data_IF_681109552851
#
_entry.id   IF_681109552851
#
_cell.length_a   1.000
_cell.length_b   1.000
_cell.length_c   1.000
_cell.angle_alpha   90.00
_cell.angle_beta   90.00
_cell.angle_gamma   90.00
#
_symmetry.space_group_name_H-M   'P 1'
#
loop_
_entity.id
_entity.type
_entity.pdbx_description
1 polymer ?
#
# COMPACT_ATOMS: atom_id res chain seq x y z
N UNK A 1 -22.04 14.05 3.91
CA UNK A 1 -21.37 13.73 2.80
C UNK A 1 -20.29 13.09 2.98
N UNK A 2 -19.92 11.96 2.11
CA UNK A 2 -19.09 10.84 2.63
C UNK A 2 -17.89 11.21 2.33
N UNK A 3 -17.34 10.71 3.60
CA UNK A 3 -15.94 10.85 3.62
C UNK A 3 -15.61 9.18 3.05
N UNK A 4 -15.24 9.08 1.68
CA UNK A 4 -14.94 7.76 1.77
C UNK A 4 -13.60 7.90 1.90
N UNK A 5 -13.51 7.05 3.18
CA UNK A 5 -12.72 6.93 4.10
C UNK A 5 -11.81 6.36 3.85
N UNK A 6 -10.16 6.22 4.01
CA UNK A 6 -9.03 5.52 3.25
C UNK A 6 -9.34 4.30 3.99
N UNK A 7 -10.02 3.61 4.43
CA UNK A 7 -10.34 2.46 4.73
C UNK A 7 -11.17 1.89 3.41
N UNK A 8 -12.20 2.36 2.94
CA UNK A 8 -13.00 2.52 2.10
C UNK A 8 -11.85 1.97 0.49
N UNK A 9 -10.88 3.29 0.09
CA UNK A 9 -9.79 2.51 -0.69
C UNK A 9 -9.27 1.82 -0.39
N UNK A 10 -8.80 1.21 0.56
CA UNK A 10 -7.70 0.20 1.07
C UNK A 10 -8.61 -1.05 1.00
N UNK A 11 -9.86 -1.07 1.12
CA UNK A 11 -10.85 -2.69 1.11
C UNK A 11 -11.32 -2.34 -0.35
N UNK A 12 -11.13 -1.71 -1.35
CA UNK A 12 -10.76 -1.65 -3.01
C UNK A 12 -9.98 -2.44 -3.57
N UNK A 13 -8.88 -2.35 -2.73
CA UNK A 13 -7.96 -2.89 -3.00
C UNK A 13 -7.19 -4.25 -3.84
N UNK A 14 -6.91 -4.68 -4.87
CA UNK A 14 -6.85 -6.15 -5.30
C UNK A 14 -5.97 -6.33 -3.82
N UNK A 15 -6.22 -7.86 -3.99
CA UNK A 15 -5.43 -8.56 -3.35
C UNK A 15 -3.59 -8.62 -2.86
N UNK A 16 -3.46 -8.34 -4.60
CA UNK A 16 -1.85 -8.41 -4.22
C UNK A 16 -1.55 -6.83 -3.88
N UNK A 17 -2.40 -5.47 -4.34
CA UNK A 17 -2.59 -4.46 -3.53
C UNK A 17 -2.31 -4.51 -2.36
N UNK A 18 -3.57 -4.92 -1.61
CA UNK A 18 -3.25 -4.44 -0.08
C UNK A 18 -2.09 -5.44 0.39
N UNK A 19 -1.61 -7.00 -0.26
CA UNK A 19 -0.16 -7.63 0.55
C UNK A 19 0.64 -6.45 0.16
N UNK A 20 0.99 -5.78 -1.25
CA UNK A 20 2.08 -4.93 -1.01
C UNK A 20 1.82 -3.64 -0.07
N UNK A 21 0.87 -3.36 0.28
CA UNK A 21 0.46 -2.09 1.43
C UNK A 21 0.40 -2.50 2.61
N UNK A 22 0.36 -4.11 3.09
CA UNK A 22 0.51 -4.18 4.38
C UNK A 22 2.17 -4.64 4.73
N UNK A 23 2.62 -5.01 3.61
CA UNK A 23 4.17 -5.28 3.78
C UNK A 23 4.82 -3.64 3.87
N UNK A 24 4.48 -3.09 3.22
CA UNK A 24 5.03 -1.19 2.97
C UNK A 24 4.58 -1.15 4.44
N UNK A 25 3.42 -1.44 5.05
CA UNK A 25 2.72 -1.04 6.69
C UNK A 25 3.57 -1.43 7.42
N UNK A 26 4.24 -3.12 7.64
CA UNK A 26 5.12 -3.20 8.52
C UNK A 26 6.49 -2.62 8.22
N UNK A 27 6.82 -2.20 7.57
CA UNK A 27 7.96 -1.60 7.67
C UNK A 27 8.98 -2.12 6.63
N UNK A 28 8.24 -3.26 5.22
CA UNK A 28 9.81 -3.89 4.74
C UNK A 28 9.53 -3.28 3.70
N UNK A 29 11.25 -3.19 3.04
CA UNK A 29 11.61 -2.28 1.93
C UNK A 29 11.07 -2.84 1.09
N UNK A 30 11.11 -2.33 -0.32
CA UNK A 30 10.31 -2.57 -1.93
C UNK A 30 10.99 -4.07 -2.51
N UNK A 31 12.68 -4.03 -2.14
CA UNK A 31 13.61 -5.35 -2.32
C UNK A 31 12.63 -6.83 -1.48
N UNK A 32 12.27 -6.94 -0.38
CA UNK A 32 11.42 -7.34 0.51
C UNK A 32 9.91 -8.24 0.10
N UNK A 33 9.50 -6.99 -0.10
CA UNK A 33 8.54 -7.12 -1.22
C UNK A 33 7.68 -7.78 -2.29
N UNK A 34 9.35 -7.21 -2.99
CA UNK A 34 9.56 -7.85 -4.14
C UNK A 34 9.77 -9.29 -3.98
N UNK A 35 10.99 -9.88 -3.45
CA UNK A 35 11.04 -11.13 -3.09
C UNK A 35 10.09 -11.82 -2.40
N UNK A 36 9.32 -11.55 -1.07
CA UNK A 36 8.27 -12.62 -0.86
C UNK A 36 6.99 -12.53 -1.58
N UNK A 37 6.34 -11.58 -2.88
CA UNK A 37 5.52 -11.55 -3.83
C UNK A 37 6.69 -12.42 -5.04
N UNK A 38 7.67 -12.66 -4.97
CA UNK A 38 8.31 -13.37 -6.81
C UNK A 38 7.77 -11.79 -7.62
N UNK A 39 8.10 -10.93 -7.41
CA UNK A 39 7.91 -9.67 -8.34
C UNK A 39 9.00 -8.62 -8.50
N UNK A 40 9.43 -8.09 -9.24
CA UNK A 40 10.98 -7.10 -9.77
C UNK A 40 10.78 -5.78 -8.43
N UNK A 41 11.06 -4.84 -8.46
CA UNK A 41 11.51 -3.70 -7.56
C UNK A 41 10.63 -2.84 -8.71
N UNK A 42 11.08 -2.96 -9.56
CA UNK A 42 10.29 -2.02 -10.98
C UNK A 42 8.87 -2.23 -10.57
N UNK A 43 8.54 -3.43 -10.65
CA UNK A 43 6.88 -3.88 -10.31
C UNK A 43 6.45 -3.25 -9.09
N UNK A 44 6.74 -3.53 -8.06
CA UNK A 44 6.92 -3.05 -6.94
C UNK A 44 6.70 -1.67 -6.57
N UNK A 45 7.53 -0.60 -7.67
CA UNK A 45 7.60 0.83 -7.52
C UNK A 45 6.38 0.99 -8.23
N UNK A 46 5.93 0.35 -9.28
CA UNK A 46 4.42 0.61 -10.23
C UNK A 46 3.58 0.27 -9.11
N UNK A 47 3.21 -0.58 -8.57
CA UNK A 47 2.18 -0.73 -7.78
C UNK A 47 2.08 0.41 -6.72
N UNK A 48 3.09 0.69 -6.00
CA UNK A 48 3.25 1.99 -4.97
C UNK A 48 3.00 3.22 -5.50
N UNK A 49 2.97 3.62 -7.20
CA UNK A 49 2.36 4.80 -6.88
C UNK A 49 1.14 4.34 -7.59
N UNK A 50 0.52 3.52 -7.68
CA UNK A 50 -0.89 3.20 -8.18
C UNK A 50 -1.12 3.39 -6.97
N UNK A 51 -0.63 2.55 -5.91
CA UNK A 51 -1.25 3.04 -4.27
C UNK A 51 -1.78 4.34 -3.59
N UNK A 52 -0.33 4.92 -4.23
CA UNK A 52 -0.43 6.70 -3.63
C UNK A 52 -1.31 7.36 -4.16
N UNK A 53 -1.90 7.26 -6.06
CA UNK A 53 -2.75 7.66 -6.73
C UNK A 53 -4.33 7.16 -6.13
N UNK A 54 -4.34 6.03 -5.59
CA UNK A 54 -5.54 5.27 -5.36
C UNK A 54 -5.52 5.93 -4.02
N UNK A 55 -4.91 5.91 -3.15
CA UNK A 55 -4.80 6.41 -1.66
C UNK A 55 -4.72 8.11 -1.54
N UNK A 56 -4.52 8.81 -2.12
CA UNK A 56 -4.10 10.26 -2.44
C UNK A 56 -2.69 10.31 -1.61
N UNK A 57 -1.98 9.26 -1.41
CA UNK A 57 -0.94 9.45 -0.41
C UNK A 57 0.33 10.33 -1.37
N UNK A 58 1.15 10.97 -0.07
CA UNK A 58 2.20 11.86 -1.05
C UNK A 58 3.23 11.06 -0.93
N UNK A 59 3.63 9.89 0.02
CA UNK A 59 4.65 9.68 0.47
C UNK A 59 5.02 8.30 0.79
N UNK A 60 5.29 6.95 0.91
CA UNK A 60 5.69 5.54 1.59
C UNK A 60 4.98 5.68 2.71
N UNK A 61 5.54 6.79 3.35
CA UNK A 61 5.47 7.21 4.93
C UNK A 61 3.96 6.82 5.54
N UNK A 62 3.42 8.15 4.17
CA UNK A 62 2.11 8.53 4.51
C UNK A 62 1.09 7.40 4.05
N UNK A 63 1.57 6.66 2.88
CA UNK A 63 0.99 4.77 2.86
C UNK A 63 0.63 3.99 4.05
N UNK A 64 1.95 4.20 4.84
CA UNK A 64 2.36 3.12 6.14
C UNK A 64 1.22 3.56 7.15
N UNK A 65 1.69 5.28 7.31
CA UNK A 65 1.02 5.69 8.11
C UNK A 65 -0.95 5.58 8.06
N UNK A 66 -1.10 5.25 6.27
CA UNK A 66 -2.39 5.10 6.13
C UNK A 66 -3.39 3.77 6.05
N UNK A 67 -2.10 3.00 6.31
CA UNK A 67 -2.35 1.50 6.71
C UNK A 67 -2.60 1.36 7.98
N UNK A 68 -1.45 1.65 9.20
CA UNK A 68 -1.69 1.68 10.17
C UNK A 68 -2.50 2.15 11.07
N UNK A 69 -2.99 3.23 10.83
CA UNK A 69 -4.12 4.33 10.76
C UNK A 69 -5.81 3.46 10.86
N UNK A 70 -5.72 2.56 9.57
CA UNK A 70 -6.79 2.27 9.24
C UNK A 70 -7.04 0.95 9.82
N UNK A 71 -5.84 0.42 10.80
CA UNK A 71 -6.17 -1.00 11.08
C UNK A 71 -5.71 -2.39 10.58
N UNK A 72 -5.02 -1.82 9.30
CA UNK A 72 -4.68 -3.00 8.50
C UNK A 72 -3.63 -3.99 8.83
N UNK A 73 -2.89 -3.86 9.64
CA UNK A 73 -1.67 -4.38 10.50
C UNK A 73 -1.78 -4.77 11.92
#
# INVERSE_FOLDING_TARGET
MGNASEADMVERLSGREMMVLQQLARGRTNKEIADGMFLSNKTVSTYKTRLLLKLNARSLVDLIELAQRNGLV
#
